data_IF_652185260664
#
_entry.id   IF_652185260664
#
_cell.length_a   1.000
_cell.length_b   1.000
_cell.length_c   1.000
_cell.angle_alpha   90.00
_cell.angle_beta   90.00
_cell.angle_gamma   90.00
#
_symmetry.space_group_name_H-M   'P 1'
#
loop_
_entity.id
_entity.type
_entity.pdbx_description
1 polymer ?
#
# COMPACT_ATOMS: atom_id res chain seq x y z
N UNK A 1 -12.02 26.90 -48.42
CA UNK A 1 -10.93 26.92 -47.33
C UNK A 1 -11.27 27.12 -45.99
N UNK A 2 -12.68 26.64 -45.73
CA UNK A 2 -13.55 26.26 -44.56
C UNK A 2 -13.69 25.49 -43.28
N UNK A 3 -13.00 24.16 -44.11
CA UNK A 3 -13.01 22.38 -43.23
C UNK A 3 -11.97 22.27 -42.01
N UNK A 4 -11.22 23.01 -41.78
CA UNK A 4 -10.00 23.11 -40.65
C UNK A 4 -10.74 23.36 -39.54
N UNK A 5 -11.25 24.29 -39.06
CA UNK A 5 -11.73 25.14 -37.81
C UNK A 5 -11.98 24.07 -36.69
N UNK A 6 -12.94 23.20 -37.05
CA UNK A 6 -13.94 22.36 -36.64
C UNK A 6 -13.36 21.61 -36.40
N UNK A 7 -12.40 20.88 -36.85
CA UNK A 7 -11.93 19.72 -36.78
C UNK A 7 -10.78 19.79 -35.45
N UNK A 8 -10.17 21.22 -35.86
CA UNK A 8 -9.05 21.42 -35.06
C UNK A 8 -9.72 21.34 -33.11
N UNK A 9 -10.81 22.16 -33.09
CA UNK A 9 -11.65 22.31 -31.81
C UNK A 9 -12.20 20.97 -31.76
N UNK A 10 -12.48 20.09 -32.25
CA UNK A 10 -13.08 18.18 -31.88
C UNK A 10 -11.57 17.66 -31.14
N UNK A 11 -10.06 18.04 -32.19
CA UNK A 11 -9.26 17.06 -31.67
C UNK A 11 -8.74 18.12 -30.34
N UNK A 12 -8.74 18.95 -29.93
CA UNK A 12 -8.77 20.00 -28.74
C UNK A 12 -9.21 19.37 -27.46
N UNK A 13 -10.74 19.20 -28.24
CA UNK A 13 -11.91 18.42 -27.26
C UNK A 13 -11.36 17.31 -26.55
N UNK A 14 -10.63 16.41 -27.62
CA UNK A 14 -10.49 14.50 -27.23
C UNK A 14 -9.14 15.11 -26.64
N UNK A 15 -8.56 15.79 -26.94
CA UNK A 15 -7.15 15.94 -26.21
C UNK A 15 -7.06 16.36 -24.83
N UNK A 16 -7.91 16.98 -24.33
CA UNK A 16 -8.31 17.68 -23.29
C UNK A 16 -8.58 16.59 -22.30
N UNK A 17 -9.32 15.95 -23.12
CA UNK A 17 -10.60 14.71 -22.49
C UNK A 17 -8.98 13.63 -21.78
N UNK A 18 -8.66 13.24 -22.59
CA UNK A 18 -7.49 12.28 -22.54
C UNK A 18 -6.55 12.79 -21.45
N UNK A 19 -5.70 14.14 -20.98
CA UNK A 19 -5.36 15.26 -20.55
C UNK A 19 -5.89 14.77 -19.26
N UNK A 20 -7.15 15.19 -18.96
CA UNK A 20 -7.80 14.78 -17.84
C UNK A 20 -8.18 13.37 -17.47
N UNK A 21 -8.52 12.60 -18.07
CA UNK A 21 -8.11 10.81 -17.73
C UNK A 21 -6.67 10.57 -17.28
N UNK A 22 -5.71 11.27 -17.95
CA UNK A 22 -4.51 11.21 -17.77
C UNK A 22 -3.77 11.12 -16.40
N UNK A 23 -4.21 12.80 -15.47
CA UNK A 23 -4.12 12.80 -14.57
C UNK A 23 -4.91 12.44 -13.43
N UNK A 24 -6.86 12.06 -13.76
CA UNK A 24 -7.13 11.12 -12.76
C UNK A 24 -6.38 10.25 -12.33
N UNK A 25 -6.10 8.81 -13.64
CA UNK A 25 -5.69 7.70 -13.29
C UNK A 25 -4.35 7.68 -12.10
N UNK A 26 -3.30 8.59 -12.82
CA UNK A 26 -2.15 9.19 -11.87
C UNK A 26 -2.41 9.20 -10.80
N UNK A 27 -3.78 10.64 -10.15
CA UNK A 27 -3.63 10.57 -9.04
C UNK A 27 -4.23 9.35 -8.53
N UNK A 28 -5.01 8.11 -8.80
CA UNK A 28 -5.59 7.40 -8.31
C UNK A 28 -4.36 6.19 -8.10
N UNK A 29 -3.75 6.11 -8.81
CA UNK A 29 -2.52 4.94 -8.73
C UNK A 29 -1.67 5.05 -7.87
N UNK A 30 -1.10 6.67 -7.43
CA UNK A 30 -0.26 7.05 -6.66
C UNK A 30 -0.48 6.78 -5.00
N UNK A 31 -2.28 7.03 -5.37
CA UNK A 31 -2.93 7.05 -4.03
C UNK A 31 -2.68 5.69 -3.49
N UNK A 32 -3.57 4.78 -4.58
CA UNK A 32 -3.14 3.13 -4.10
C UNK A 32 -1.89 3.02 -4.02
N UNK A 33 -1.06 3.65 -4.15
CA UNK A 33 0.90 2.89 -4.13
C UNK A 33 1.10 3.37 -2.68
N UNK A 34 0.36 4.30 -2.29
CA UNK A 34 1.02 4.49 -1.08
C UNK A 34 0.31 4.17 0.52
N UNK A 35 -0.88 3.43 -0.14
CA UNK A 35 -1.55 2.35 0.76
C UNK A 35 -1.40 1.19 0.45
N UNK A 36 -0.78 0.90 -0.91
CA UNK A 36 -0.42 -0.59 -0.63
C UNK A 36 0.71 -0.41 0.00
N UNK A 37 2.21 0.08 -0.50
CA UNK A 37 3.46 0.95 0.23
C UNK A 37 3.37 0.48 2.02
N UNK A 38 2.44 1.12 2.41
CA UNK A 38 2.11 1.35 4.01
C UNK A 38 1.69 -0.49 4.52
N UNK A 39 0.41 -1.04 3.56
CA UNK A 39 -0.08 -2.40 4.37
C UNK A 39 1.15 -3.63 4.03
N UNK A 40 2.16 -3.05 2.86
CA UNK A 40 2.88 -4.01 2.54
C UNK A 40 4.09 -4.10 3.44
N UNK A 41 4.44 -2.86 4.01
CA UNK A 41 5.72 -2.46 5.21
C UNK A 41 4.94 -2.76 6.03
N UNK A 42 3.44 -2.87 6.60
CA UNK A 42 3.24 -3.53 8.01
C UNK A 42 2.91 -5.29 7.96
N UNK A 43 2.88 -6.02 7.01
CA UNK A 43 2.88 -7.16 6.98
C UNK A 43 4.28 -7.90 6.78
N UNK A 44 5.12 -7.02 6.19
CA UNK A 44 6.28 -7.07 6.48
C UNK A 44 7.01 -7.09 8.10
N UNK A 45 6.63 -6.11 8.67
CA UNK A 45 7.51 -5.74 10.09
C UNK A 45 6.19 -6.86 10.86
N UNK A 46 5.46 -7.41 10.59
CA UNK A 46 4.98 -8.26 10.90
C UNK A 46 5.59 -9.79 11.11
N UNK A 47 5.96 -10.07 9.79
CA UNK A 47 6.46 -11.07 9.42
C UNK A 47 8.15 -11.05 9.67
N UNK A 48 8.64 -10.33 9.96
CA UNK A 48 10.08 -10.11 10.69
C UNK A 48 9.94 -10.48 12.10
N UNK A 49 9.16 -9.77 12.51
CA UNK A 49 8.83 -9.92 14.04
C UNK A 49 8.91 -11.20 14.53
N UNK A 50 7.79 -12.02 13.72
CA UNK A 50 7.51 -13.50 13.65
C UNK A 50 8.26 -14.44 13.66
N UNK A 51 9.42 -14.02 12.67
CA UNK A 51 10.57 -14.82 12.49
C UNK A 51 11.35 -14.27 13.50
N UNK A 52 12.12 -13.27 13.86
CA UNK A 52 13.16 -12.77 14.60
C UNK A 52 12.46 -13.56 16.15
N UNK A 53 11.35 -13.41 16.79
CA UNK A 53 10.83 -13.89 17.86
C UNK A 53 10.58 -15.50 17.74
N UNK A 54 10.85 -16.16 16.83
CA UNK A 54 10.69 -17.65 16.63
C UNK A 54 11.88 -18.32 16.58
N UNK A 55 12.99 -17.37 16.01
CA UNK A 55 14.46 -17.80 15.71
C UNK A 55 15.12 -17.64 17.29
N UNK A 56 14.71 -16.75 18.26
CA UNK A 56 15.69 -16.04 19.32
C UNK A 56 15.04 -16.37 20.65
N UNK A 57 13.98 -17.09 20.67
CA UNK A 57 13.12 -17.33 21.62
C UNK A 57 12.34 -16.07 22.28
N UNK A 58 11.87 -14.86 21.63
CA UNK A 58 12.03 -13.83 22.49
C UNK A 58 10.20 -13.68 22.53
N UNK A 59 10.23 -13.34 23.52
CA UNK A 59 8.83 -12.84 24.34
C UNK A 59 8.32 -11.58 23.66
N UNK A 60 9.08 -10.46 23.32
CA UNK A 60 8.51 -9.72 21.91
C UNK A 60 9.45 -8.99 21.73
N UNK A 61 9.28 -7.97 20.55
CA UNK A 61 10.16 -7.21 19.57
C UNK A 61 9.24 -6.01 19.43
N UNK A 62 10.60 -4.93 19.28
CA UNK A 62 9.80 -3.53 18.62
C UNK A 62 10.62 -3.91 17.29
N UNK A 63 9.79 -3.41 16.34
CA UNK A 63 10.03 -3.04 14.86
C UNK A 63 9.29 -2.25 14.36
N UNK A 64 9.97 -1.14 14.21
CA UNK A 64 9.68 0.66 14.20
C UNK A 64 9.16 0.82 15.41
N UNK A 65 7.72 1.37 14.95
CA UNK A 65 7.09 1.69 16.64
C UNK A 65 6.29 1.00 16.71
N UNK A 66 6.15 -0.16 16.24
CA UNK A 66 4.92 -1.32 16.60
C UNK A 66 5.75 -2.89 17.92
N UNK A 67 5.56 -2.99 18.81
CA UNK A 67 5.75 -4.18 19.43
C UNK A 67 5.28 -4.75 19.41
N UNK A 68 5.48 -6.01 18.83
CA UNK A 68 4.78 -7.42 18.61
C UNK A 68 4.58 -8.91 19.88
N UNK A 69 4.54 -9.16 19.91
CA UNK A 69 4.10 -10.55 20.84
C UNK A 69 3.37 -12.07 20.19
N UNK A 70 4.55 -13.14 21.00
CA UNK A 70 3.93 -14.65 19.97
C UNK A 70 2.32 -14.40 20.37
N UNK A 71 1.47 -14.89 19.55
CA UNK A 71 0.32 -15.05 19.84
C UNK A 71 -0.57 -16.58 19.52
N UNK A 72 0.85 -17.50 19.46
CA UNK A 72 0.26 -18.86 19.21
C UNK A 72 1.50 -19.27 17.69
N UNK A 73 1.13 -20.26 17.23
CA UNK A 73 2.04 -20.91 15.97
C UNK A 73 1.76 -20.17 14.71
N UNK A 74 2.38 -18.98 14.35
CA UNK A 74 1.91 -18.70 12.80
C UNK A 74 1.14 -17.34 13.40
N UNK A 75 1.06 -16.81 14.68
CA UNK A 75 0.47 -15.74 14.47
C UNK A 75 1.24 -14.51 15.97
N UNK A 76 0.91 -13.46 15.53
CA UNK A 76 1.75 -12.35 16.23
C UNK A 76 0.28 -11.51 16.43
N UNK A 77 0.73 -11.00 18.19
CA UNK A 77 -0.57 -9.82 18.69
C UNK A 77 0.73 -8.54 18.87
N UNK A 78 0.01 -7.83 17.94
CA UNK A 78 0.61 -6.08 18.11
C UNK A 78 0.31 -5.45 19.44
N UNK A 79 0.85 -5.05 19.87
CA UNK A 79 0.57 -4.41 21.57
C UNK A 79 0.06 -2.90 21.22
N UNK A 80 -0.05 -2.22 20.23
CA UNK A 80 -0.18 -0.82 19.78
C UNK A 80 -1.31 -1.10 19.12
N UNK A 81 -1.82 -1.72 18.28
CA UNK A 81 -3.06 -1.63 17.79
C UNK A 81 -4.38 -2.65 18.55
N UNK A 82 -3.77 -3.46 19.45
CA UNK A 82 -4.42 -4.49 20.42
C UNK A 82 -5.09 -6.00 19.32
N UNK A 83 -4.27 -5.90 18.47
CA UNK A 83 -5.16 -7.11 17.02
C UNK A 83 -4.15 -8.13 17.25
N UNK A 84 -4.55 -9.50 16.55
CA UNK A 84 -3.50 -10.13 16.37
C UNK A 84 -3.63 -10.70 15.11
N UNK A 85 -2.54 -10.85 14.15
CA UNK A 85 -2.11 -11.17 12.77
C UNK A 85 -1.66 -12.41 12.60
N UNK A 86 -2.25 -13.11 11.56
CA UNK A 86 -1.91 -14.45 11.22
C UNK A 86 -0.57 -14.18 10.69
N UNK A 87 0.35 -14.81 10.11
CA UNK A 87 1.20 -14.58 9.31
C UNK A 87 0.84 -15.71 8.28
N UNK A 88 0.94 -15.42 6.97
CA UNK A 88 1.32 -16.50 5.66
C UNK A 88 2.02 -16.27 5.70
N UNK A 89 3.04 -18.42 5.90
CA UNK A 89 4.00 -18.30 5.16
C UNK A 89 4.57 -18.22 3.21
#
# INVERSE_FOLDING_TARGET
MIKSKGFLMAESMIALIIAFLGVTIFALVVGESRENERNLESKTDRTYAWHVMKKNNLKEVKVHDHVYQPAGNGYVYDTNEKKEYHIEK
#
